data_IF_260366447691
#
_entry.id   IF_260366447691
#
_cell.length_a   1.000
_cell.length_b   1.000
_cell.length_c   1.000
_cell.angle_alpha   90.00
_cell.angle_beta   90.00
_cell.angle_gamma   90.00
#
_symmetry.space_group_name_H-M   'P 1'
#
loop_
_entity.id
_entity.type
_entity.pdbx_description
1 polymer ?
#
# COMPACT_ATOMS: atom_id res chain seq x y z
N UNK A 1 2.07 -3.75 -14.38
CA UNK A 1 0.58 -4.44 -13.96
C UNK A 1 0.61 -5.84 -14.46
N UNK A 2 1.20 -6.37 -13.00
CA UNK A 2 0.29 -8.06 -12.79
C UNK A 2 -1.03 -8.25 -12.67
N UNK A 3 -2.12 -8.36 -13.18
CA UNK A 3 -2.97 -9.33 -12.66
C UNK A 3 -2.85 -10.57 -11.75
N UNK A 4 -2.46 -11.28 -11.61
CA UNK A 4 -2.27 -12.73 -10.88
C UNK A 4 -1.78 -12.19 -9.50
N UNK A 5 -0.59 -10.98 -9.31
CA UNK A 5 -0.79 -10.95 -7.90
C UNK A 5 -1.35 -9.67 -7.05
N UNK A 6 -2.59 -9.33 -7.63
CA UNK A 6 -3.50 -8.83 -7.36
C UNK A 6 -4.61 -9.30 -6.82
N UNK A 7 -5.75 -8.75 -5.40
CA UNK A 7 -7.11 -9.27 -5.24
C UNK A 7 -8.08 -8.22 -5.68
N UNK A 8 -9.13 -9.07 -5.53
CA UNK A 8 -10.20 -7.29 -5.07
C UNK A 8 -10.59 -6.86 -4.03
N UNK A 9 -10.52 -5.53 -3.84
CA UNK A 9 -10.56 -4.98 -2.50
C UNK A 9 -11.95 -4.76 -2.22
N UNK A 10 -13.01 -4.98 -3.20
CA UNK A 10 -14.37 -4.80 -2.68
C UNK A 10 -14.42 -5.72 -1.52
N UNK A 11 -14.64 -5.04 -0.30
CA UNK A 11 -15.19 -5.93 0.86
C UNK A 11 -16.42 -6.94 0.46
N UNK A 12 -17.71 -6.39 -0.65
CA UNK A 12 -18.86 -7.69 -0.43
C UNK A 12 -18.74 -8.56 -1.26
N UNK A 13 -17.01 -8.51 -1.90
CA UNK A 13 -16.95 -9.35 -3.32
C UNK A 13 -16.28 -10.78 -2.73
N UNK A 14 -17.25 -11.88 -3.25
CA UNK A 14 -17.13 -13.25 -3.26
C UNK A 14 -15.28 -13.48 -3.47
N UNK A 15 -14.55 -13.02 -4.37
CA UNK A 15 -13.17 -13.03 -5.00
C UNK A 15 -12.44 -12.19 -4.07
N UNK A 16 -13.07 -11.63 -3.00
CA UNK A 16 -12.10 -10.54 -2.25
C UNK A 16 -11.01 -11.94 -1.52
N UNK A 17 -9.86 -10.99 -1.06
CA UNK A 17 -8.82 -11.36 -0.80
C UNK A 17 -7.67 -12.68 -1.26
N UNK A 18 -8.51 -13.21 -2.76
CA UNK A 18 -8.12 -14.38 -3.29
C UNK A 18 -7.21 -13.68 -4.72
N UNK A 19 -6.19 -14.08 -4.68
CA UNK A 19 -5.33 -14.11 -5.88
C UNK A 19 -4.87 -15.31 -6.60
N UNK A 20 -4.38 -15.09 -7.88
CA UNK A 20 -3.66 -16.22 -8.83
C UNK A 20 -5.26 -16.60 -9.16
N UNK A 21 -6.34 -16.11 -8.89
CA UNK A 21 -8.11 -16.83 -9.56
C UNK A 21 -8.24 -16.53 -11.18
N UNK A 22 -7.29 -15.56 -11.91
CA UNK A 22 -7.89 -15.39 -13.25
C UNK A 22 -9.06 -14.58 -13.11
N UNK A 23 -9.38 -13.71 -11.89
CA UNK A 23 -10.32 -13.11 -11.34
C UNK A 23 -10.62 -11.67 -11.61
N UNK A 24 -9.01 -11.26 -12.04
CA UNK A 24 -8.67 -9.77 -11.98
C UNK A 24 -8.15 -9.75 -13.55
N UNK A 25 -8.40 -8.26 -14.16
CA UNK A 25 -7.84 -7.78 -15.63
C UNK A 25 -7.60 -6.57 -15.54
N UNK A 26 -6.87 -6.11 -16.82
CA UNK A 26 -6.31 -4.96 -16.45
C UNK A 26 -7.42 -4.34 -17.78
N UNK A 27 -8.02 -3.08 -16.78
CA UNK A 27 -8.72 -2.27 -17.22
C UNK A 27 -8.28 -0.87 -18.16
N UNK A 28 -7.39 -0.54 -17.14
CA UNK A 28 -6.53 0.80 -18.18
C UNK A 28 -5.23 0.70 -17.86
N UNK A 29 -3.83 0.58 -18.58
CA UNK A 29 -2.31 0.80 -18.09
C UNK A 29 -2.62 2.25 -17.93
N UNK A 30 -2.96 3.41 -18.70
CA UNK A 30 -2.70 4.44 -18.62
C UNK A 30 -3.06 5.38 -17.27
N UNK A 31 -4.24 4.95 -16.69
CA UNK A 31 -4.40 4.83 -15.55
C UNK A 31 -4.23 4.34 -14.28
N UNK A 32 -3.58 3.10 -14.60
CA UNK A 32 -2.98 1.98 -13.43
C UNK A 32 -4.47 1.33 -12.98
N UNK A 33 -5.60 0.83 -13.55
CA UNK A 33 -7.02 0.17 -13.07
C UNK A 33 -6.57 -1.07 -13.28
N UNK A 34 -7.41 -1.76 -12.77
CA UNK A 34 -7.85 -3.25 -12.47
C UNK A 34 -9.43 -3.67 -12.53
N UNK A 35 -10.04 -4.07 -13.22
CA UNK A 35 -11.26 -4.81 -13.10
C UNK A 35 -11.58 -6.02 -12.71
N UNK A 36 -12.64 -6.35 -11.50
CA UNK A 36 -12.62 -7.63 -10.98
C UNK A 36 -14.33 -8.26 -11.76
N UNK A 37 -13.71 -9.48 -12.59
CA UNK A 37 -14.83 -10.26 -13.29
C UNK A 37 -15.97 -10.89 -12.48
N UNK A 38 -15.55 -10.70 -10.85
CA UNK A 38 -17.00 -11.15 -10.18
C UNK A 38 -17.83 -10.24 -9.51
N UNK A 39 -17.61 -8.80 -8.92
CA UNK A 39 -18.03 -7.92 -8.65
C UNK A 39 -17.98 -6.33 -9.60
N UNK A 40 -17.52 -6.84 -11.23
CA UNK A 40 -17.56 -6.09 -12.02
C UNK A 40 -16.83 -5.06 -11.44
N UNK A 41 -16.56 -4.05 -10.62
CA UNK A 41 -16.34 -3.25 -10.31
C UNK A 41 -14.40 -2.50 -10.73
N UNK A 42 -13.86 -1.67 -11.23
CA UNK A 42 -12.84 -1.11 -11.54
C UNK A 42 -12.01 -0.94 -9.55
N UNK A 43 -10.64 -0.66 -9.68
CA UNK A 43 -9.81 -0.42 -8.79
C UNK A 43 -8.40 -0.04 -9.34
N UNK A 44 -7.76 1.13 -8.76
CA UNK A 44 -6.68 1.54 -9.01
C UNK A 44 -5.66 0.16 -7.78
N UNK A 45 -4.54 0.39 -9.05
CA UNK A 45 -3.40 -0.55 -8.89
C UNK A 45 -2.98 -0.30 -7.36
N UNK A 46 -2.49 0.69 -6.75
CA UNK A 46 -2.27 1.42 -5.53
C UNK A 46 -3.44 1.29 -5.02
N UNK A 47 -5.11 0.64 -4.97
CA UNK A 47 -5.59 0.94 -4.05
C UNK A 47 -5.24 -0.09 -2.70
N UNK A 48 -5.55 0.89 -1.52
CA UNK A 48 -5.18 -0.42 -0.10
C UNK A 48 -3.88 -0.30 0.24
N UNK A 49 -2.79 0.41 -0.35
CA UNK A 49 -1.36 0.32 -0.01
C UNK A 49 -1.23 2.09 0.29
N UNK A 50 0.20 2.60 0.45
CA UNK A 50 0.47 3.60 1.12
C UNK A 50 1.00 4.95 -0.11
N UNK A 51 0.65 4.01 -1.68
CA UNK A 51 0.82 5.06 -2.60
C UNK A 51 -0.57 5.27 -3.30
N UNK A 52 -1.90 5.00 -2.50
CA UNK A 52 -3.40 5.15 -3.19
C UNK A 52 -3.09 6.93 -3.30
N UNK A 53 -3.91 7.13 -4.71
CA UNK A 53 -4.02 8.91 -4.89
C UNK A 53 -2.70 9.67 -4.58
N UNK A 54 -1.32 9.10 -4.27
CA UNK A 54 -0.12 9.99 -4.54
C UNK A 54 0.21 10.24 -5.92
N UNK A 55 0.60 11.58 -5.78
CA UNK A 55 0.88 12.70 -6.82
C UNK A 55 2.57 12.73 -7.36
N UNK A 56 3.39 12.32 -6.50
CA UNK A 56 4.79 12.14 -6.29
C UNK A 56 5.03 10.65 -6.20
N UNK A 57 6.18 10.72 -7.29
CA UNK A 57 6.68 9.85 -7.17
C UNK A 57 6.74 8.61 -6.10
N UNK A 58 6.26 7.13 -6.37
CA UNK A 58 6.43 6.30 -5.20
C UNK A 58 8.05 5.90 -4.64
N UNK A 59 8.91 6.05 -5.84
CA UNK A 59 10.48 5.23 -5.32
C UNK A 59 10.71 6.68 -4.63
N UNK A 60 10.58 8.06 -4.59
CA UNK A 60 10.92 9.72 -4.19
C UNK A 60 10.19 8.96 -2.85
N UNK A 61 8.90 8.45 -2.90
CA UNK A 61 8.05 8.58 -0.98
C UNK A 61 8.84 7.43 -0.45
N UNK A 62 9.34 6.60 -1.11
CA UNK A 62 10.04 5.14 -0.31
C UNK A 62 11.08 5.76 0.11
N UNK A 63 11.85 6.51 -0.52
CA UNK A 63 13.46 6.44 -0.10
C UNK A 63 13.21 7.80 0.93
N UNK A 64 12.17 8.47 1.11
CA UNK A 64 12.08 9.66 2.34
C UNK A 64 11.38 8.75 3.73
N UNK A 65 10.60 8.00 3.17
CA UNK A 65 10.01 7.26 4.51
C UNK A 65 11.54 6.16 4.86
N UNK A 66 12.16 5.73 4.10
CA UNK A 66 13.70 4.92 4.92
C UNK A 66 14.20 5.86 4.94
N UNK A 67 14.55 6.82 5.19
CA UNK A 67 15.32 8.58 5.86
C UNK A 67 14.63 8.51 7.16
N UNK A 68 13.57 8.43 7.07
CA UNK A 68 12.96 8.50 7.90
C UNK A 68 12.79 7.52 9.61
N UNK A 69 13.16 6.36 8.76
CA UNK A 69 13.02 5.13 9.30
C UNK A 69 14.29 4.78 10.30
N UNK A 70 15.60 4.96 9.22
CA UNK A 70 16.54 5.63 10.01
C UNK A 70 16.94 6.69 10.83
N UNK A 71 16.29 7.53 11.43
CA UNK A 71 16.32 8.25 12.05
C UNK A 71 16.45 9.54 11.61
N UNK A 72 16.45 10.01 10.30
CA UNK A 72 17.36 11.31 9.72
C UNK A 72 16.30 12.28 10.27
N UNK A 73 16.12 13.49 10.33
CA UNK A 73 15.82 14.60 11.12
C UNK A 73 14.95 15.17 9.47
N UNK A 74 12.96 15.32 9.97
CA UNK A 74 12.34 15.91 8.86
C UNK A 74 12.48 16.75 8.05
N UNK A 75 13.72 18.05 9.12
CA UNK A 75 13.74 19.19 8.32
C UNK A 75 15.18 19.44 7.87
N UNK A 76 16.09 18.43 7.76
CA UNK A 76 17.34 17.45 6.66
C UNK A 76 16.51 16.81 5.20
N UNK A 77 14.93 16.19 5.17
CA UNK A 77 14.66 15.68 4.27
C UNK A 77 13.78 16.74 3.80
N UNK A 78 13.57 17.52 4.00
CA UNK A 78 12.93 18.98 3.66
C UNK A 78 13.67 19.96 2.98
N UNK A 79 15.20 20.25 3.37
CA UNK A 79 16.05 20.86 2.86
C UNK A 79 16.78 19.83 1.65
N UNK A 80 16.84 18.66 1.38
CA UNK A 80 17.25 18.00 0.77
C UNK A 80 16.63 17.53 -0.47
N UNK A 81 15.29 17.74 -0.55
CA UNK A 81 14.32 17.10 -1.73
C UNK A 81 13.22 18.24 -1.86
N UNK A 82 13.20 19.79 -1.30
CA UNK A 82 12.45 20.33 -1.44
C UNK A 82 10.85 20.41 -1.41
N UNK A 83 10.45 19.24 -0.26
CA UNK A 83 9.26 18.82 -0.29
C UNK A 83 8.76 19.80 1.18
N UNK A 84 7.30 20.18 0.69
CA UNK A 84 6.76 20.77 2.16
C UNK A 84 6.86 19.70 3.54
N UNK A 85 7.12 19.96 4.45
CA UNK A 85 7.50 19.14 5.72
C UNK A 85 6.10 18.35 6.40
N UNK A 86 4.59 19.39 5.95
CA UNK A 86 3.59 18.62 6.13
C UNK A 86 3.11 17.23 5.28
N UNK A 87 3.72 17.49 3.95
CA UNK A 87 3.85 16.22 3.13
C UNK A 87 4.75 15.31 3.28
N UNK A 88 5.99 15.62 3.87
CA UNK A 88 6.83 14.40 4.22
C UNK A 88 5.86 13.80 5.98
N UNK A 89 5.56 14.80 6.69
CA UNK A 89 5.09 14.08 8.15
C UNK A 89 3.48 13.25 7.58
N UNK A 90 2.89 14.05 6.28
CA UNK A 90 2.13 12.71 6.00
C UNK A 90 2.01 11.48 5.41
N UNK A 91 3.75 11.35 4.89
CA UNK A 91 3.84 10.39 4.12
C UNK A 91 4.60 8.87 5.60
N UNK A 92 4.79 9.72 6.36
CA UNK A 92 5.28 9.41 7.35
C UNK A 92 3.89 8.40 8.18
N UNK A 93 3.11 9.22 7.95
CA UNK A 93 1.29 9.02 9.10
C UNK A 93 0.77 7.54 8.16
N UNK A 94 0.96 7.47 6.88
CA UNK A 94 0.09 7.02 6.03
C UNK A 94 1.04 6.18 6.11
N UNK A 95 2.57 5.52 6.32
CA UNK A 95 3.04 4.31 6.17
C UNK A 95 2.97 3.92 7.63
N UNK A 96 3.09 4.30 8.27
CA UNK A 96 2.72 4.05 10.31
C UNK A 96 1.44 3.35 9.91
N UNK A 97 0.40 4.03 10.02
CA UNK A 97 -1.24 3.75 9.60
C UNK A 97 -0.76 2.62 8.72
N UNK A 98 -0.40 2.13 7.44
CA UNK A 98 -0.48 0.83 6.92
C UNK A 98 0.20 -0.29 6.86
N UNK A 99 1.55 -0.27 8.08
CA UNK A 99 2.17 -0.67 9.08
C UNK A 99 1.31 -1.28 9.78
N UNK A 100 0.57 -0.30 10.89
CA UNK A 100 -0.51 -1.20 11.59
C UNK A 100 -1.25 -2.49 11.04
N UNK A 101 -2.04 -2.15 9.86
CA UNK A 101 -2.85 -2.85 9.28
C UNK A 101 -2.53 -4.08 9.36
N UNK A 102 -1.34 -4.16 8.43
CA UNK A 102 -0.59 -5.68 8.60
C UNK A 102 0.02 -6.35 9.36
N UNK A 103 0.61 -5.61 10.24
CA UNK A 103 0.46 -6.41 12.02
C UNK A 103 -0.58 -6.23 12.61
N UNK A 104 -1.70 -6.05 12.18
CA UNK A 104 -2.85 -6.57 12.91
C UNK A 104 -3.22 -7.73 12.24
N UNK A 105 -3.16 -7.71 10.60
CA UNK A 105 -3.12 -8.70 10.13
C UNK A 105 -2.59 -9.88 10.10
N UNK A 106 -1.62 -9.69 10.12
CA UNK A 106 -0.43 -10.93 10.44
C UNK A 106 -0.16 -11.32 12.03
N UNK A 107 -0.17 -10.76 12.75
CA UNK A 107 0.04 -11.32 14.21
C UNK A 107 -0.73 -11.34 15.00
N UNK A 108 -2.23 -10.65 15.25
CA UNK A 108 -3.51 -11.32 15.77
C UNK A 108 -4.05 -12.41 14.88
N UNK A 109 -3.62 -12.73 13.51
CA UNK A 109 -3.77 -13.96 12.85
C UNK A 109 -3.09 -15.05 12.85
N UNK A 110 -2.13 -15.22 13.47
CA UNK A 110 -1.07 -16.17 13.81
C UNK A 110 -1.42 -16.50 15.09
N UNK A 111 -1.57 -17.78 15.25
CA UNK A 111 -1.80 -18.85 16.59
C UNK A 111 0.08 -18.51 16.77
N UNK A 112 0.49 -17.94 17.25
CA UNK A 112 1.77 -17.89 17.95
C UNK A 112 1.98 -18.92 18.53
N UNK A 113 2.86 -20.00 18.19
CA UNK A 113 3.26 -21.15 19.30
C UNK A 113 4.07 -20.35 20.00
N UNK A 114 3.52 -19.98 21.56
CA UNK A 114 4.76 -19.32 22.21
C UNK A 114 5.20 -20.29 23.05
N UNK A 115 6.42 -21.14 22.35
CA UNK A 115 7.21 -21.53 23.07
C UNK A 115 7.52 -21.24 24.34
N UNK A 116 7.16 -20.73 24.92
CA UNK A 116 7.64 -20.37 26.76
C UNK A 116 8.66 -21.01 27.41
N UNK A 117 9.94 -20.63 27.28
CA UNK A 117 11.12 -21.28 27.72
C UNK A 117 11.04 -21.11 29.48
#
# INVERSE_FOLDING_TARGET
MNPQSVFCPNLACAARGKQGQDNISVHSRKEKRYRCAVCQQTFSATKDTLFYRLRTDSVQVMLVITLLAYGCPPQAIVQAFGYDERTVKEWWRRSGEHCRRVHEHMVETQQLDLQQV
#
